data_IF_477385413431
#
_entry.id   IF_477385413431
#
_cell.length_a   1.000
_cell.length_b   1.000
_cell.length_c   1.000
_cell.angle_alpha   90.00
_cell.angle_beta   90.00
_cell.angle_gamma   90.00
#
_symmetry.space_group_name_H-M   'P 1'
#
loop_
_entity.id
_entity.type
_entity.pdbx_description
1 polymer ?
#
# COMPACT_ATOMS: atom_id res chain seq x y z
N UNK A 1 0.39 -10.06 14.83
CA UNK A 1 0.93 -10.54 13.64
C UNK A 1 -0.28 -9.25 12.50
N UNK A 2 0.02 -8.51 11.74
CA UNK A 2 -1.24 -7.42 11.19
C UNK A 2 -2.20 -8.70 10.14
N UNK A 3 -2.75 -7.87 9.84
CA UNK A 3 -4.39 -9.28 8.46
C UNK A 3 -3.56 -9.38 7.52
N UNK A 4 -2.72 -8.36 7.02
CA UNK A 4 -1.57 -8.13 6.03
C UNK A 4 -1.06 -8.89 5.70
N UNK A 5 -0.16 -9.47 6.91
CA UNK A 5 1.25 -9.99 7.43
C UNK A 5 0.71 -11.96 6.91
N UNK A 6 -0.30 -11.83 7.70
CA UNK A 6 -1.23 -13.26 7.48
C UNK A 6 -1.69 -13.50 6.29
N UNK A 7 -1.88 -12.84 5.44
CA UNK A 7 -2.51 -12.88 3.98
C UNK A 7 -1.73 -13.45 2.96
N UNK A 8 -0.29 -12.58 3.23
CA UNK A 8 1.20 -12.66 2.30
C UNK A 8 1.74 -13.36 2.76
N UNK A 9 2.02 -13.19 4.16
CA UNK A 9 3.21 -14.35 4.98
C UNK A 9 4.66 -13.61 4.28
N UNK A 10 5.49 -14.68 3.86
CA UNK A 10 6.79 -14.19 3.39
C UNK A 10 6.74 -13.40 1.70
N UNK A 11 5.36 -13.36 1.46
CA UNK A 11 5.54 -12.52 0.08
C UNK A 11 5.21 -11.26 0.47
N UNK A 12 4.99 -10.61 1.93
CA UNK A 12 5.10 -9.06 2.14
C UNK A 12 6.36 -8.86 2.32
N UNK A 13 6.43 -7.87 1.54
CA UNK A 13 7.98 -7.26 1.63
C UNK A 13 7.94 -6.06 2.67
N UNK A 14 6.82 -5.37 2.40
CA UNK A 14 6.60 -3.58 3.22
C UNK A 14 5.75 -3.44 2.88
N UNK A 15 4.96 -1.96 3.93
CA UNK A 15 3.99 -1.39 3.98
C UNK A 15 4.41 0.00 3.61
N UNK A 16 3.57 0.62 2.70
CA UNK A 16 4.56 2.54 2.96
C UNK A 16 3.02 3.14 3.10
N UNK A 17 3.06 4.15 4.09
CA UNK A 17 1.70 5.16 3.84
C UNK A 17 1.99 6.17 3.00
N UNK A 18 1.22 6.64 2.69
CA UNK A 18 1.08 7.39 1.93
C UNK A 18 -0.07 8.58 1.86
N UNK A 19 0.10 9.80 1.20
CA UNK A 19 -1.26 10.45 0.63
C UNK A 19 -1.32 11.36 1.51
N UNK A 20 -2.71 11.86 1.99
CA UNK A 20 -2.72 12.75 3.05
C UNK A 20 -1.93 12.59 4.95
N UNK A 21 -2.27 11.53 4.86
CA UNK A 21 -1.69 11.39 6.50
C UNK A 21 -0.22 11.10 6.16
N UNK A 22 0.78 11.15 4.95
CA UNK A 22 2.20 11.01 5.26
C UNK A 22 2.34 12.80 5.04
N UNK A 23 1.50 13.45 4.55
CA UNK A 23 1.88 15.14 4.33
C UNK A 23 1.69 15.50 5.47
N UNK A 24 0.88 14.77 6.72
CA UNK A 24 -0.14 16.02 7.68
C UNK A 24 -0.96 16.67 7.60
N UNK A 25 -1.79 16.45 6.28
CA UNK A 25 -2.58 16.97 5.64
C UNK A 25 -4.13 16.49 5.64
N UNK A 26 -4.05 15.35 6.62
CA UNK A 26 -5.23 14.33 6.80
C UNK A 26 -6.06 15.04 7.69
N UNK A 27 -7.44 14.87 7.67
CA UNK A 27 -8.17 15.58 8.41
C UNK A 27 -9.61 14.41 8.92
N UNK A 28 -10.36 14.67 10.19
CA UNK A 28 -10.81 13.13 10.51
C UNK A 28 -11.44 12.62 9.29
N UNK A 29 -12.29 12.62 8.52
CA UNK A 29 -12.88 12.17 7.03
C UNK A 29 -11.64 11.21 6.02
N UNK A 30 -10.86 11.69 6.21
CA UNK A 30 -9.07 11.01 5.44
C UNK A 30 -8.91 9.57 5.26
N UNK A 31 -8.65 9.31 3.99
CA UNK A 31 -9.07 7.98 3.95
C UNK A 31 -7.26 7.55 4.32
N UNK A 32 -6.91 5.85 4.57
CA UNK A 32 -5.48 6.25 5.32
C UNK A 32 -4.94 5.15 3.73
N UNK A 33 -4.25 5.61 2.74
CA UNK A 33 -3.64 5.33 1.87
C UNK A 33 -2.36 4.59 2.17
N UNK A 34 -1.90 3.77 1.72
CA UNK A 34 -1.01 2.06 2.09
C UNK A 34 -0.86 1.66 1.16
N UNK A 35 0.52 1.54 0.26
CA UNK A 35 1.03 1.03 -0.76
C UNK A 35 1.76 -0.25 0.04
N UNK A 36 1.38 -1.46 -0.38
CA UNK A 36 1.15 -3.01 -0.14
C UNK A 36 2.44 -3.50 -1.00
N UNK A 37 3.86 -3.84 -0.59
CA UNK A 37 4.93 -4.34 -1.58
C UNK A 37 5.30 -5.74 -1.06
N UNK A 38 4.86 -6.09 -2.53
CA UNK A 38 4.75 -7.34 -2.65
C UNK A 38 6.36 -7.99 -2.91
N UNK A 39 6.61 -9.21 -2.91
CA UNK A 39 7.48 -10.42 -3.68
C UNK A 39 6.94 -10.85 -4.67
N UNK A 40 7.39 -11.04 -6.14
CA UNK A 40 7.43 -11.79 -7.22
C UNK A 40 6.07 -10.99 -7.67
N UNK A 41 5.25 -11.55 -8.83
CA UNK A 41 4.17 -11.01 -9.79
C UNK A 41 3.18 -10.57 -9.01
N UNK A 42 2.42 -9.30 -9.47
CA UNK A 42 1.55 -8.65 -8.85
C UNK A 42 0.46 -8.95 -10.00
N UNK A 43 -0.96 -9.19 -9.76
CA UNK A 43 -2.03 -8.92 -10.59
C UNK A 43 -3.00 -8.18 -9.92
N UNK A 44 -2.78 -6.67 -9.59
CA UNK A 44 -3.99 -5.57 -9.26
C UNK A 44 -4.70 -5.96 -8.82
N UNK A 45 -5.68 -6.37 -10.21
CA UNK A 45 -7.28 -6.69 -9.95
C UNK A 45 -7.33 -7.80 -8.75
N UNK A 46 -6.60 -8.69 -8.99
CA UNK A 46 -6.41 -10.27 -7.68
C UNK A 46 -5.93 -9.50 -6.35
N UNK A 47 -5.42 -9.21 -6.26
CA UNK A 47 -4.51 -8.74 -4.99
C UNK A 47 -5.62 -7.47 -4.34
N UNK A 48 -6.22 -6.59 -5.32
CA UNK A 48 -7.09 -5.80 -4.94
C UNK A 48 -8.69 -6.41 -4.16
N UNK A 49 -8.67 -7.67 -5.16
CA UNK A 49 -10.59 -8.52 -4.55
C UNK A 49 -9.59 -9.03 -3.44
N UNK A 50 -8.67 -9.21 -3.14
CA UNK A 50 -8.13 -10.63 -1.84
C UNK A 50 -8.00 -9.35 -0.95
N UNK A 51 -7.28 -7.83 -1.03
CA UNK A 51 -7.51 -6.99 0.06
C UNK A 51 -8.61 -6.15 0.69
N UNK A 52 -9.22 -6.54 -0.20
CA UNK A 52 -10.86 -5.49 0.11
C UNK A 52 -11.74 -6.39 1.05
N UNK A 53 -11.60 -7.68 1.67
CA UNK A 53 -12.08 -7.79 2.61
C UNK A 53 -11.28 -8.05 3.91
N UNK A 54 -9.89 -7.37 4.16
CA UNK A 54 -9.26 -6.83 5.10
C UNK A 54 -9.85 -5.54 5.56
N UNK A 55 -10.10 -4.70 4.25
CA UNK A 55 -10.30 -3.18 4.02
C UNK A 55 -11.73 -3.28 5.16
N UNK A 56 -13.10 -4.18 4.11
CA UNK A 56 -13.73 -4.40 4.95
C UNK A 56 -13.89 -4.28 6.37
N UNK A 57 -13.48 -5.00 6.82
CA UNK A 57 -13.11 -5.31 8.19
C UNK A 57 -13.00 -4.22 9.20
N UNK A 58 -11.78 -3.58 8.61
CA UNK A 58 -10.90 -2.81 8.81
C UNK A 58 -11.97 -1.12 9.33
N UNK A 59 -12.97 -0.70 7.80
CA UNK A 59 -13.77 -0.14 7.96
C UNK A 59 -15.02 -0.24 9.20
N UNK A 60 -15.35 -1.99 9.30
CA UNK A 60 -16.46 -1.58 9.74
C UNK A 60 -15.81 -1.75 11.84
N UNK A 61 -14.30 -2.41 11.94
CA UNK A 61 -13.98 -2.15 13.50
C UNK A 61 -13.47 -0.69 13.90
N UNK A 62 -13.05 0.18 12.90
CA UNK A 62 -12.35 1.11 13.46
C UNK A 62 -12.93 2.48 13.05
N UNK A 63 -13.87 2.22 11.82
CA UNK A 63 -14.55 3.15 11.28
C UNK A 63 -13.59 4.33 10.29
N UNK A 64 -12.56 3.81 9.84
CA UNK A 64 -10.96 3.81 9.24
C UNK A 64 -11.52 3.34 7.73
N UNK A 65 -11.24 3.96 6.84
CA UNK A 65 -11.24 3.50 5.54
C UNK A 65 -10.00 3.56 5.05
N UNK A 66 -9.33 2.81 4.93
CA UNK A 66 -8.28 2.05 4.75
C UNK A 66 -8.20 1.78 2.84
N UNK A 67 -7.18 2.24 2.02
CA UNK A 67 -6.85 2.29 0.71
C UNK A 67 -5.42 1.61 0.29
N UNK A 68 -5.63 0.58 0.00
CA UNK A 68 -4.67 -0.70 -0.47
C UNK A 68 -4.58 -0.75 -1.77
N UNK A 69 -3.34 -0.05 -2.07
CA UNK A 69 -2.87 -0.09 -3.18
C UNK A 69 -1.41 -1.45 -3.28
N UNK A 70 -1.73 -2.54 -4.18
CA UNK A 70 -0.52 -3.41 -4.58
C UNK A 70 0.20 -2.93 -5.28
N UNK A 71 1.59 -3.69 -4.81
CA UNK A 71 2.97 -3.07 -5.53
C UNK A 71 4.19 -4.38 -6.07
N UNK A 72 4.26 -4.56 -7.20
CA UNK A 72 5.65 -5.73 -6.93
C UNK A 72 6.87 -4.93 -6.31
N UNK A 73 7.75 -5.87 -5.67
CA UNK A 73 9.03 -4.97 -5.28
C UNK A 73 9.61 -4.86 -6.44
N UNK A 74 9.86 -5.95 -7.55
CA UNK A 74 10.77 -5.22 -8.65
C UNK A 74 9.93 -3.30 -9.17
N UNK A 75 8.90 -3.33 -9.47
CA UNK A 75 8.53 -2.42 -9.61
C UNK A 75 8.71 -1.24 -9.26
N UNK A 76 8.81 -1.11 -7.84
CA UNK A 76 9.46 -0.08 -6.83
C UNK A 76 10.87 0.34 -7.22
N UNK A 77 11.49 -1.29 -7.12
CA UNK A 77 13.49 -1.01 -7.02
C UNK A 77 13.10 -0.50 -8.57
N UNK A 78 12.44 -0.98 -9.93
CA UNK A 78 12.82 -0.16 -10.69
C UNK A 78 12.90 1.18 -11.29
N UNK A 79 11.71 1.62 -10.37
CA UNK A 79 11.75 3.13 -10.46
C UNK A 79 12.85 4.08 -9.65
N UNK A 80 13.34 3.43 -7.92
CA UNK A 80 13.97 3.60 -7.43
C UNK A 80 15.74 3.67 -7.94
N UNK A 81 15.59 2.84 -9.02
CA UNK A 81 17.02 2.78 -10.03
C UNK A 81 17.00 3.52 -11.37
N UNK A 82 15.95 4.26 -11.50
CA UNK A 82 15.68 5.03 -12.33
C UNK A 82 15.49 4.37 -14.22
N UNK A 83 15.23 3.14 -14.00
CA UNK A 83 15.00 2.01 -14.79
C UNK A 83 13.32 2.13 -15.28
N UNK A 84 12.58 2.86 -14.47
CA UNK A 84 11.25 2.73 -15.06
C UNK A 84 10.58 4.10 -14.66
N UNK A 85 9.43 4.28 -15.23
CA UNK A 85 8.90 5.78 -15.15
C UNK A 85 7.23 5.31 -14.75
N UNK A 86 7.14 6.11 -13.10
CA UNK A 86 5.77 5.24 -12.81
C UNK A 86 5.99 6.75 -11.87
N UNK A 87 4.64 8.13 -12.35
CA UNK A 87 4.96 8.80 -11.33
C UNK A 87 4.21 8.94 -10.07
N UNK A 88 3.20 7.60 -10.23
CA UNK A 88 2.63 7.30 -8.40
C UNK A 88 3.76 7.26 -7.36
N UNK A 89 4.78 5.85 -8.38
CA UNK A 89 5.44 5.48 -7.08
C UNK A 89 7.00 6.27 -6.98
N UNK A 90 7.11 7.31 -7.62
CA UNK A 90 8.13 8.26 -7.67
C UNK A 90 7.15 9.11 -6.33
N UNK A 91 6.20 9.49 -6.31
CA UNK A 91 5.61 10.63 -5.54
C UNK A 91 5.57 9.61 -4.17
N UNK A 92 5.16 8.46 -4.35
CA UNK A 92 5.40 7.74 -3.09
C UNK A 92 6.74 7.40 -2.58
N UNK A 93 7.94 7.47 -3.25
CA UNK A 93 9.13 7.46 -2.98
C UNK A 93 9.81 8.64 -2.38
N UNK A 94 8.95 9.85 -2.61
CA UNK A 94 9.22 11.12 -2.12
C UNK A 94 8.59 11.36 -0.90
N UNK A 95 7.68 10.86 -0.87
CA UNK A 95 7.18 11.24 0.78
C UNK A 95 6.15 10.12 1.51
N UNK A 96 6.61 9.07 1.10
CA UNK A 96 5.84 7.89 1.81
C UNK A 96 6.72 7.65 2.67
N UNK A 97 6.08 6.93 3.91
CA UNK A 97 6.25 6.92 5.30
C UNK A 97 6.32 5.36 5.68
N UNK A 98 7.43 4.67 5.57
CA UNK A 98 7.56 3.22 6.15
C UNK A 98 6.98 2.65 7.35
N UNK A 99 6.08 2.11 7.07
CA UNK A 99 5.51 1.24 8.58
C UNK A 99 6.12 0.05 9.21
#
# INVERSE_FOLDING_TARGET
RTTLARLYGNRLVGLVLFGSQARGEANEDSDVDVLVVLRGPVDIFREIKRMGLIQTQLLVRHDVFLSLHPCAEDNLEAVRRGKAEHPFLKAIQAEGVVL
#
